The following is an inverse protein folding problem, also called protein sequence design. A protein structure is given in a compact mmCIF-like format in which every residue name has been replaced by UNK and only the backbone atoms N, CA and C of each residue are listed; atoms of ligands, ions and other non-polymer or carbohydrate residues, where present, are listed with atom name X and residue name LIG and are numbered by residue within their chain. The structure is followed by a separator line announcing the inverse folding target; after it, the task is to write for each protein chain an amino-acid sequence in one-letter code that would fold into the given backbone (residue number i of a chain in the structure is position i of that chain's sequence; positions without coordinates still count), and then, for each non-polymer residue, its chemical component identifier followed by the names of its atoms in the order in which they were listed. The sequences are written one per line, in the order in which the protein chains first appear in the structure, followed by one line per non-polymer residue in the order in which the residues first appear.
data_IF_044340399712
#
_entry.id   IF_044340399712
#
_cell.length_a   1.000
_cell.length_b   1.000
_cell.length_c   1.000
_cell.angle_alpha   90.00
_cell.angle_beta   90.00
_cell.angle_gamma   90.00
#
_symmetry.space_group_name_H-M   'P 1'
#
loop_
_entity.id
_entity.type
_entity.pdbx_description
1 polymer ?
#
# COMPACT_ATOMS: atom_id res chain seq x y z
N UNK A 1 18.66 -36.75 13.57
CA UNK A 1 17.51 -35.31 14.64
C UNK A 1 18.13 -34.01 14.91
N UNK A 2 19.36 -33.21 15.00
CA UNK A 2 20.30 -32.62 15.71
C UNK A 2 20.21 -31.52 14.42
N UNK A 3 20.30 -31.85 13.39
CA UNK A 3 20.68 -31.32 11.29
C UNK A 3 19.26 -30.90 11.38
N UNK A 4 18.28 -31.82 11.73
CA UNK A 4 16.67 -31.22 11.19
C UNK A 4 16.13 -30.42 11.54
N UNK A 5 16.34 -30.14 13.13
CA UNK A 5 16.08 -28.62 14.23
C UNK A 5 16.86 -27.73 13.67
N UNK A 6 17.77 -27.97 13.30
CA UNK A 6 19.07 -26.12 13.02
C UNK A 6 18.16 -25.91 11.75
N UNK A 7 17.77 -26.92 11.12
CA UNK A 7 17.18 -26.40 9.44
C UNK A 7 15.65 -25.79 9.60
N UNK A 8 15.11 -26.58 10.58
CA UNK A 8 13.79 -25.97 10.73
C UNK A 8 13.67 -24.58 11.42
N UNK A 9 14.80 -24.35 12.54
CA UNK A 9 14.91 -22.91 13.48
C UNK A 9 15.21 -21.56 12.17
N UNK A 10 16.40 -22.60 11.17
CA UNK A 10 17.03 -21.56 10.17
C UNK A 10 16.01 -20.84 9.02
N UNK A 11 14.58 -21.83 8.71
CA UNK A 11 13.58 -21.70 8.29
C UNK A 11 13.04 -20.65 8.73
N UNK A 12 12.17 -20.56 9.99
CA UNK A 12 11.48 -19.90 10.81
C UNK A 12 12.20 -18.79 10.53
N UNK A 13 13.18 -18.50 11.08
CA UNK A 13 14.32 -16.85 11.38
C UNK A 13 14.01 -16.84 10.01
N UNK A 14 14.57 -17.30 8.26
CA UNK A 14 14.08 -16.77 7.30
C UNK A 14 12.88 -16.01 7.15
N UNK A 15 11.35 -17.27 7.57
CA UNK A 15 10.23 -16.55 7.12
C UNK A 15 10.06 -15.40 8.13
N UNK A 16 10.17 -14.89 9.24
CA UNK A 16 10.02 -14.19 9.82
C UNK A 16 10.88 -12.89 9.38
N UNK A 17 12.10 -12.82 8.64
CA UNK A 17 12.92 -12.07 8.20
C UNK A 17 11.99 -11.53 6.80
N UNK A 18 11.45 -12.76 5.75
CA UNK A 18 11.07 -12.19 4.84
C UNK A 18 9.50 -11.55 4.86
N UNK A 19 8.37 -12.26 5.85
CA UNK A 19 7.80 -11.15 6.23
C UNK A 19 7.54 -9.96 6.75
N UNK A 20 8.91 -9.90 7.76
CA UNK A 20 8.95 -8.34 8.03
C UNK A 20 9.57 -7.77 6.72
N UNK A 21 10.52 -7.98 5.80
CA UNK A 21 10.35 -7.11 4.68
C UNK A 21 9.06 -6.94 3.90
N UNK A 22 8.67 -8.03 3.57
CA UNK A 22 7.09 -7.93 2.88
C UNK A 22 6.46 -6.72 3.38
N UNK A 23 6.38 -6.97 4.65
CA UNK A 23 5.47 -5.67 5.20
C UNK A 23 5.85 -4.33 5.27
N UNK A 24 7.16 -4.14 5.13
CA UNK A 24 7.70 -2.65 4.76
C UNK A 24 7.70 -2.40 3.71
N UNK A 25 7.52 -3.24 2.84
CA UNK A 25 7.21 -3.24 1.30
C UNK A 25 5.64 -2.85 0.96
N UNK A 26 4.88 -3.64 1.55
CA UNK A 26 3.76 -3.52 1.12
C UNK A 26 2.97 -2.39 1.83
N UNK A 27 3.36 -2.04 3.02
CA UNK A 27 2.32 -1.21 3.95
C UNK A 27 2.10 0.10 3.08
N UNK A 28 3.50 0.95 2.61
CA UNK A 28 3.44 1.73 1.38
C UNK A 28 2.28 1.64 0.56
N UNK A 29 2.61 0.60 -0.37
CA UNK A 29 1.66 0.19 -1.04
C UNK A 29 0.18 -0.03 -0.91
N UNK A 30 -0.44 -0.07 0.49
CA UNK A 30 -1.38 -0.43 0.40
C UNK A 30 -1.92 1.10 0.99
N UNK A 31 -0.95 1.74 1.43
CA UNK A 31 -1.43 3.20 1.79
C UNK A 31 -1.32 4.20 0.33
N UNK A 32 -0.90 3.76 -0.33
CA UNK A 32 -1.19 4.31 -1.82
C UNK A 32 -2.60 4.02 -2.29
N UNK A 33 -2.87 2.92 -2.49
CA UNK A 33 -3.41 2.09 -3.19
C UNK A 33 -4.75 2.77 -2.11
N UNK A 34 -5.65 2.64 -1.19
CA UNK A 34 -6.08 3.22 -0.16
C UNK A 34 -6.41 4.66 -0.31
N UNK A 35 -5.12 5.77 -0.54
CA UNK A 35 -5.32 7.00 -0.42
C UNK A 35 -5.75 7.38 -2.26
N UNK A 36 -5.71 6.27 -3.16
CA UNK A 36 -5.80 6.85 -4.74
C UNK A 36 -7.45 6.67 -4.61
N UNK A 37 -8.45 6.11 -3.54
CA UNK A 37 -9.68 6.64 -3.24
C UNK A 37 -10.27 7.50 -2.34
N UNK A 38 -9.32 8.02 -1.71
CA UNK A 38 -10.14 8.77 -0.66
C UNK A 38 -9.71 10.46 -1.27
N UNK A 39 -10.67 11.36 -0.57
CA UNK A 39 -11.26 12.38 -0.59
C UNK A 39 -9.45 13.86 -0.46
N UNK A 40 -9.47 14.19 -0.84
CA UNK A 40 -8.10 15.20 -0.96
C UNK A 40 -7.97 15.90 0.67
N UNK A 41 -8.90 16.53 1.47
CA UNK A 41 -8.84 16.51 2.55
C UNK A 41 -8.43 15.51 3.82
N UNK A 42 -8.69 13.94 3.57
CA UNK A 42 -8.20 12.96 4.31
C UNK A 42 -7.09 12.20 4.37
N UNK A 43 -6.29 12.32 3.32
CA UNK A 43 -4.91 11.95 3.11
C UNK A 43 -3.90 12.61 3.93
N UNK A 44 -4.45 13.97 4.02
CA UNK A 44 -3.51 14.68 4.91
C UNK A 44 -3.72 14.63 6.56
N UNK A 45 -5.00 13.93 6.96
CA UNK A 45 -5.57 13.73 8.25
C UNK A 45 -4.45 12.73 9.19
N UNK A 46 -3.86 13.30 10.84
CA UNK A 46 -3.35 12.36 11.25
C UNK A 46 -4.25 12.30 12.26
N UNK A 47 -4.60 10.81 12.64
CA UNK A 47 -3.48 9.36 11.96
C UNK A 47 -4.20 9.13 10.63
N UNK A 48 -3.48 8.59 9.90
CA UNK A 48 -3.56 8.49 8.53
C UNK A 48 -5.18 7.26 8.62
N UNK A 49 -6.08 7.50 8.17
CA UNK A 49 -7.51 6.86 7.78
C UNK A 49 -7.38 5.91 7.05
N UNK A 50 -7.04 4.27 7.21
CA UNK A 50 -6.79 3.36 6.16
C UNK A 50 -7.78 3.18 5.31
N UNK A 51 -9.41 3.48 5.78
CA UNK A 51 -10.51 3.52 5.48
C UNK A 51 -11.23 4.63 5.02
N UNK A 52 -11.11 4.88 3.59
CA UNK A 52 -11.77 6.15 3.02
C UNK A 52 -13.53 6.61 4.09
N UNK A 53 -13.41 7.78 4.15
CA UNK A 53 -15.20 8.06 4.31
C UNK A 53 -15.99 7.80 2.99
N UNK A 54 -15.58 8.55 1.91
CA UNK A 54 -16.30 8.27 0.64
C UNK A 54 -15.10 8.07 -0.53
N UNK A 55 -15.61 6.73 -0.92
CA UNK A 55 -15.58 6.23 -2.07
C UNK A 55 -14.68 6.82 -3.68
N UNK A 56 -14.17 7.61 -4.00
CA UNK A 56 -13.54 8.39 -4.57
C UNK A 56 -13.17 7.81 -6.03
N UNK A 57 -13.91 6.78 -7.23
CA UNK A 57 -13.39 6.84 -8.38
C UNK A 57 -12.68 7.39 -9.42
N UNK A 58 -13.34 9.04 -8.87
CA UNK A 58 -13.04 10.05 -9.97
C UNK A 58 -11.74 10.44 -9.72
N UNK A 59 -11.20 10.54 -8.84
CA UNK A 59 -9.64 10.41 -8.80
C UNK A 59 -9.03 10.03 -9.71
N UNK A 60 -9.10 8.66 -10.32
CA UNK A 60 -8.37 8.18 -11.37
C UNK A 60 -9.12 8.77 -12.52
N UNK A 61 -10.16 9.20 -13.34
CA UNK A 61 -10.45 10.13 -14.13
C UNK A 61 -9.66 11.30 -14.46
N UNK A 62 -9.57 11.74 -13.19
CA UNK A 62 -8.89 13.35 -12.84
C UNK A 62 -7.28 12.78 -13.24
N UNK A 63 -6.91 11.85 -12.75
CA UNK A 63 -5.93 11.52 -13.19
C UNK A 63 -5.15 11.18 -14.19
N UNK A 64 -5.57 10.78 -15.60
CA UNK A 64 -6.13 10.90 -16.57
C UNK A 64 -6.25 12.24 -17.72
N UNK A 65 -7.48 12.72 -16.90
CA UNK A 65 -7.82 14.19 -17.53
C UNK A 65 -7.22 15.43 -17.43
N UNK A 66 -6.04 15.41 -16.10
CA UNK A 66 -5.30 16.59 -15.47
C UNK A 66 -5.80 17.29 -15.06
N UNK A 67 -4.73 18.01 -14.50
CA UNK A 67 -5.41 19.55 -13.77
C UNK A 67 -6.36 20.80 -14.76
N UNK A 68 -5.64 20.92 -15.55
CA UNK A 68 -6.13 21.55 -16.61
C UNK A 68 -7.05 21.36 -17.83
N UNK A 69 -7.85 19.96 -17.58
CA UNK A 69 -9.04 19.10 -18.17
C UNK A 69 -8.78 18.63 -19.27
N UNK A 70 -7.95 18.72 -19.50
CA UNK A 70 -6.91 18.44 -21.07
C UNK A 70 -6.55 16.97 -20.72
N UNK A 71 -6.86 15.73 -21.51
CA UNK A 71 -6.45 14.41 -21.37
C UNK A 71 -5.01 14.42 -21.78
N UNK A 72 -4.04 14.37 -21.09
CA UNK A 72 -2.65 13.92 -21.74
C UNK A 72 -2.28 13.05 -22.30
N UNK A 73 -3.26 12.32 -22.78
CA UNK A 73 -3.20 11.42 -24.01
C UNK A 73 -4.11 11.15 -25.09
N UNK A 74 -4.70 11.83 -25.21
CA UNK A 74 -6.14 11.78 -25.96
C UNK A 74 -6.03 12.92 -26.97
#
# INVERSE_FOLDING_TARGET
MKKKIISITIDVIIWIFLLGFAAIVLIPLAFMFTASFMPSNEIMKMPYPWIPSEFRWQNYWQAIKGNDGNFLFL
#
